data_IF_297824776397
#
_entry.id   IF_297824776397
#
_cell.length_a   1.000
_cell.length_b   1.000
_cell.length_c   1.000
_cell.angle_alpha   90.00
_cell.angle_beta   90.00
_cell.angle_gamma   90.00
#
_symmetry.space_group_name_H-M   'P 1'
#
loop_
_entity.id
_entity.type
_entity.pdbx_description
1 polymer ?
#
# COMPACT_ATOMS: atom_id res chain seq x y z
N UNK A 1 11.79 -16.29 -7.32
CA UNK A 1 11.86 -14.96 -6.84
C UNK A 1 11.11 -13.81 -7.75
N UNK A 2 9.90 -13.85 -7.13
CA UNK A 2 8.81 -12.83 -7.47
C UNK A 2 9.13 -11.61 -7.74
N UNK A 3 9.01 -11.69 -9.17
CA UNK A 3 9.59 -10.24 -9.93
C UNK A 3 7.94 -9.33 -10.02
N UNK A 4 7.81 -9.06 -8.30
CA UNK A 4 6.90 -7.72 -8.63
C UNK A 4 7.55 -6.65 -9.76
N UNK A 5 7.35 -6.58 -11.09
CA UNK A 5 7.45 -5.93 -12.19
C UNK A 5 7.04 -4.93 -11.49
N UNK A 6 7.34 -3.35 -11.36
CA UNK A 6 7.08 -2.17 -11.42
C UNK A 6 6.07 -2.18 -12.32
N UNK A 7 4.72 -2.01 -12.52
CA UNK A 7 3.92 -1.97 -13.56
C UNK A 7 3.04 -0.72 -13.92
N UNK A 8 2.89 0.18 -12.54
CA UNK A 8 1.92 0.89 -12.20
C UNK A 8 2.90 2.50 -12.17
N UNK A 9 2.03 3.76 -11.69
CA UNK A 9 3.00 5.16 -11.84
C UNK A 9 4.04 4.59 -10.37
N UNK A 10 4.93 5.76 -10.44
CA UNK A 10 5.88 5.63 -9.36
C UNK A 10 5.34 7.14 -8.65
N UNK A 11 5.09 7.11 -7.66
CA UNK A 11 3.95 8.52 -6.54
C UNK A 11 4.93 8.76 -5.58
N UNK A 12 5.23 9.85 -5.36
CA UNK A 12 5.66 10.36 -3.81
C UNK A 12 4.72 9.92 -2.79
N UNK A 13 5.07 9.51 -1.66
CA UNK A 13 4.36 9.60 -0.06
C UNK A 13 2.80 9.91 0.13
N UNK A 14 3.23 11.67 0.01
CA UNK A 14 1.86 12.29 -0.65
C UNK A 14 0.97 12.26 -1.22
N UNK A 15 1.57 11.77 -2.83
CA UNK A 15 0.58 11.50 -3.60
C UNK A 15 -0.24 9.98 -3.50
N UNK A 16 0.60 8.96 -3.08
CA UNK A 16 0.28 7.85 -2.73
C UNK A 16 -1.29 8.01 -2.06
N UNK A 17 -1.17 8.87 -0.95
CA UNK A 17 -2.18 9.38 -0.06
C UNK A 17 -3.40 9.49 -0.56
N UNK A 18 -3.21 10.30 -1.63
CA UNK A 18 -4.28 11.48 -2.10
C UNK A 18 -4.93 10.57 -3.07
N UNK A 19 -4.31 9.36 -4.18
CA UNK A 19 -4.64 8.36 -4.76
C UNK A 19 -4.75 7.35 -4.45
N UNK A 20 -4.77 6.78 -3.01
CA UNK A 20 -5.35 5.93 -2.32
C UNK A 20 -6.82 5.92 -1.19
N UNK A 21 -7.07 7.42 -0.44
CA UNK A 21 -7.48 7.35 0.35
C UNK A 21 -8.37 8.72 -0.19
N UNK A 22 -10.20 8.82 0.28
CA UNK A 22 -10.65 10.24 0.24
C UNK A 22 -10.05 10.98 1.32
N UNK A 23 -10.00 12.47 0.24
CA UNK A 23 -9.28 13.56 1.52
C UNK A 23 -9.65 13.51 2.91
N UNK A 24 -10.80 12.99 3.22
CA UNK A 24 -11.86 13.38 4.47
C UNK A 24 -11.14 11.89 5.25
N UNK A 25 -10.64 10.84 4.52
CA UNK A 25 -10.12 9.65 5.43
C UNK A 25 -8.79 9.23 5.34
N UNK A 26 -7.80 10.13 4.86
CA UNK A 26 -6.13 10.35 4.18
C UNK A 26 -5.95 10.20 5.85
N UNK A 27 -5.00 9.15 5.98
CA UNK A 27 -3.89 9.19 7.02
C UNK A 27 -2.84 9.98 7.05
N UNK A 28 -1.99 9.78 7.78
CA UNK A 28 -1.28 11.51 7.80
C UNK A 28 0.43 10.28 7.13
N UNK A 29 1.14 11.28 6.71
CA UNK A 29 2.21 11.13 6.26
C UNK A 29 3.21 9.93 7.05
N UNK A 30 2.94 10.55 8.41
CA UNK A 30 3.22 9.70 9.59
C UNK A 30 3.39 8.48 9.72
N UNK A 31 1.97 7.90 9.59
CA UNK A 31 1.07 6.49 9.51
C UNK A 31 1.58 5.74 8.09
N UNK A 32 2.06 6.39 7.12
CA UNK A 32 2.66 5.74 6.02
C UNK A 32 3.96 5.71 6.07
N UNK A 33 4.66 6.25 6.65
CA UNK A 33 6.06 5.63 7.54
C UNK A 33 6.32 4.85 8.24
N UNK A 34 5.39 4.69 9.11
CA UNK A 34 5.01 3.39 10.15
C UNK A 34 4.72 2.42 9.63
N UNK A 35 3.73 2.36 8.72
CA UNK A 35 3.54 0.92 7.47
C UNK A 35 4.29 0.70 6.83
N UNK A 36 5.49 1.75 6.32
CA UNK A 36 6.62 1.04 5.59
C UNK A 36 7.91 0.52 6.14
N UNK A 37 7.60 0.93 7.59
CA UNK A 37 8.96 0.22 8.44
C UNK A 37 7.98 -1.11 8.69
N UNK A 38 6.99 -1.20 9.20
CA UNK A 38 6.99 -2.52 9.48
C UNK A 38 6.49 -3.70 8.17
N UNK A 39 7.20 -2.80 6.98
CA UNK A 39 6.93 -3.78 5.96
C UNK A 39 5.42 -4.40 5.50
N UNK A 40 4.55 -3.20 5.93
CA UNK A 40 3.14 -3.99 5.66
C UNK A 40 2.67 -2.96 4.12
N UNK A 41 3.17 -1.97 3.89
CA UNK A 41 3.17 -1.64 2.69
C UNK A 41 4.55 -1.25 1.73
N UNK A 42 4.47 -1.80 0.59
CA UNK A 42 5.89 -2.29 -0.04
C UNK A 42 6.04 -0.70 -0.93
N UNK A 43 7.28 -0.82 -0.73
CA UNK A 43 8.09 0.71 -1.07
C UNK A 43 9.66 0.29 -2.44
N UNK A 44 9.46 1.06 -3.49
CA UNK A 44 10.33 1.13 -4.45
C UNK A 44 11.65 2.13 -3.66
N UNK A 45 12.75 1.39 -3.70
CA UNK A 45 14.09 2.65 -3.84
C UNK A 45 15.14 3.24 -4.78
N UNK A 46 14.88 3.71 -5.26
CA UNK A 46 16.18 3.98 -6.34
C UNK A 46 16.71 5.60 -5.53
N UNK A 47 17.92 4.73 -5.48
CA UNK A 47 19.04 5.55 -4.14
C UNK A 47 18.42 6.11 -3.26
N UNK A 48 18.66 7.08 -3.13
CA UNK A 48 17.81 7.65 -1.75
C UNK A 48 16.01 8.33 -1.70
N UNK A 49 15.98 7.90 -3.01
CA UNK A 49 14.91 8.43 -3.51
C UNK A 49 13.58 6.98 -3.07
N UNK A 50 12.44 7.49 -2.58
CA UNK A 50 11.53 6.42 -2.17
C UNK A 50 10.42 7.21 -3.09
N UNK A 51 9.50 5.83 -3.50
CA UNK A 51 8.30 5.65 -4.49
C UNK A 51 7.62 4.32 -3.84
N UNK A 52 6.32 4.93 -4.69
CA UNK A 52 5.22 3.84 -4.02
C UNK A 52 4.52 3.41 -5.98
N UNK A 53 4.34 2.33 -6.05
CA UNK A 53 3.62 1.62 -7.28
C UNK A 53 2.41 1.35 -6.39
N UNK A 54 1.29 2.31 -6.95
CA UNK A 54 -0.28 2.36 -6.25
C UNK A 54 -0.55 1.04 -6.40
N UNK A 55 -0.61 0.64 -7.98
CA UNK A 55 -1.58 -0.74 -7.96
C UNK A 55 -0.61 -1.96 -7.21
N UNK A 56 0.45 -1.69 -6.60
CA UNK A 56 1.15 -2.69 -5.69
C UNK A 56 0.78 -2.53 -4.34
N UNK A 57 0.22 -1.26 -3.86
CA UNK A 57 0.06 -1.03 -2.78
C UNK A 57 -1.20 -1.32 -2.30
N UNK A 58 -1.95 -0.88 -3.42
CA UNK A 58 -3.69 -1.34 -3.64
C UNK A 58 -3.57 -3.27 -3.49
N UNK A 59 -3.46 -3.61 -4.22
CA UNK A 59 -3.35 -5.50 -3.95
C UNK A 59 -2.79 -5.83 -2.90
N UNK A 60 -1.76 -5.10 -1.84
CA UNK A 60 -1.36 -5.35 -0.52
C UNK A 60 -1.97 -5.46 0.27
N UNK A 61 -2.70 -3.69 0.45
CA UNK A 61 -4.07 -3.43 1.56
C UNK A 61 -5.12 -4.97 1.25
N UNK A 62 -5.19 -4.74 0.03
CA UNK A 62 -6.36 -5.82 -0.37
C UNK A 62 -6.20 -6.92 0.22
N UNK A 63 -4.98 -7.74 0.29
CA UNK A 63 -4.47 -8.92 0.60
C UNK A 63 -4.15 -8.97 2.47
N UNK A 64 -3.58 -7.74 2.87
CA UNK A 64 -3.27 -7.77 4.21
C UNK A 64 -4.45 -7.79 5.34
N UNK A 65 -5.39 -6.72 4.90
CA UNK A 65 -6.18 -5.96 5.90
C UNK A 65 -7.43 -6.15 5.56
N UNK A 66 -8.08 -6.97 4.51
CA UNK A 66 -9.32 -8.10 4.48
C UNK A 66 -9.17 -8.60 5.31
N UNK A 67 -10.00 -8.04 6.75
CA UNK A 67 -10.86 -9.32 7.82
C UNK A 67 -12.00 -10.18 6.79
N UNK A 68 -11.44 -10.90 6.38
CA UNK A 68 -12.06 -12.15 6.09
C UNK A 68 -13.06 -12.64 7.41
N UNK A 69 -13.83 -12.10 7.88
CA UNK A 69 -14.74 -12.63 8.81
C UNK A 69 -15.05 -13.97 8.48
N UNK A 70 -14.81 -15.07 9.11
CA UNK A 70 -15.33 -16.28 8.62
C UNK A 70 -16.62 -16.33 7.95
N UNK A 71 -16.98 -16.29 6.43
CA UNK A 71 -17.81 -17.42 5.87
C UNK A 71 -18.03 -18.55 6.49
N UNK A 72 -18.66 -18.85 7.55
CA UNK A 72 -19.45 -19.93 7.91
C UNK A 72 -19.80 -20.27 6.90
N UNK A 73 -19.10 -21.67 6.60
CA UNK A 73 -19.97 -22.82 5.29
C UNK A 73 -21.26 -22.80 6.16
N UNK A 74 -22.34 -23.62 4.94
CA UNK A 74 -23.89 -23.78 5.80
C UNK A 74 -23.76 -24.88 5.74
N UNK A 75 -24.55 -25.37 6.84
CA UNK A 75 -24.54 -27.16 7.25
C UNK A 75 -24.41 -27.80 6.21
#
# INVERSE_FOLDING_TARGET
>A
MNELVVKGKLVSAGQLLDELFHPNCKPSLRWLRSQTKSKAIPVVRIGHLVFFDVDMVRATLAGKNLVRHRLSAPP
#
